data_IF_713786019169
#
_entry.id   IF_713786019169
#
_cell.length_a   1.000
_cell.length_b   1.000
_cell.length_c   1.000
_cell.angle_alpha   90.00
_cell.angle_beta   90.00
_cell.angle_gamma   90.00
#
_symmetry.space_group_name_H-M   'P 1'
#
loop_
_entity.id
_entity.type
_entity.pdbx_description
1 polymer ?
#
# COMPACT_ATOMS: atom_id res chain seq x y z
N UNK A 1 -23.60 -8.95 15.03
CA UNK A 1 -22.14 -9.56 14.44
C UNK A 1 -20.95 -9.30 15.75
N UNK A 2 -19.63 -10.45 15.55
CA UNK A 2 -18.92 -10.86 16.79
C UNK A 2 -17.43 -10.92 16.00
N UNK A 3 -16.36 -9.21 15.55
CA UNK A 3 -15.32 -9.08 15.48
C UNK A 3 -14.31 -9.47 16.11
N UNK A 4 -13.56 -10.29 16.17
CA UNK A 4 -12.00 -10.43 16.63
C UNK A 4 -10.76 -10.28 15.54
N UNK A 5 -9.93 -9.53 16.24
CA UNK A 5 -8.67 -9.04 14.88
C UNK A 5 -7.30 -9.94 15.31
N UNK A 6 -6.43 -10.46 14.27
CA UNK A 6 -5.21 -11.27 14.80
C UNK A 6 -3.88 -10.53 13.95
N UNK A 7 -2.98 -10.29 14.54
CA UNK A 7 -1.43 -9.91 14.19
C UNK A 7 -1.47 -10.87 13.30
N UNK A 8 -0.15 -10.82 12.67
CA UNK A 8 0.40 -11.37 11.45
C UNK A 8 1.19 -13.09 12.47
N UNK A 9 1.27 -13.21 13.62
CA UNK A 9 1.65 -13.98 14.31
C UNK A 9 0.60 -15.03 15.20
N UNK A 10 -1.06 -14.49 14.66
CA UNK A 10 -2.11 -14.96 15.26
C UNK A 10 -2.52 -15.23 16.48
N UNK A 11 -1.58 -13.46 17.22
CA UNK A 11 -2.18 -13.22 18.22
C UNK A 11 -3.19 -12.40 18.28
N UNK A 12 -4.28 -12.20 19.53
CA UNK A 12 -5.41 -11.31 19.17
C UNK A 12 -4.98 -10.09 19.44
N UNK A 13 -5.31 -9.22 19.06
CA UNK A 13 -5.32 -7.78 19.37
C UNK A 13 -5.85 -6.93 20.20
N UNK A 14 -5.67 -6.66 21.19
CA UNK A 14 -6.51 -5.65 21.95
C UNK A 14 -6.99 -4.27 21.17
N UNK A 15 -8.31 -4.36 20.50
CA UNK A 15 -8.73 -3.01 19.99
C UNK A 15 -9.64 -2.13 21.10
N UNK A 16 -9.02 -2.15 22.23
CA UNK A 16 -9.66 -1.41 23.39
C UNK A 16 -9.11 -0.03 22.86
N UNK A 17 -10.04 0.96 22.50
CA UNK A 17 -10.11 2.19 22.19
C UNK A 17 -9.40 2.56 20.71
N UNK A 18 -9.41 1.52 20.28
CA UNK A 18 -9.06 1.45 18.58
C UNK A 18 -10.52 2.08 17.72
N UNK A 19 -10.07 2.53 16.67
CA UNK A 19 -10.99 3.58 15.74
C UNK A 19 -11.65 2.61 14.59
N UNK A 20 -12.79 2.34 14.46
CA UNK A 20 -13.85 1.96 13.20
C UNK A 20 -14.30 3.27 12.27
N UNK A 21 -14.49 2.69 10.75
CA UNK A 21 -15.41 3.25 10.25
C UNK A 21 -16.39 2.06 9.71
N UNK A 22 -17.86 3.00 10.64
CA UNK A 22 -19.14 2.28 9.95
C UNK A 22 -19.15 3.55 8.87
N UNK A 23 -19.75 2.85 7.41
CA UNK A 23 -20.02 3.26 6.29
C UNK A 23 -20.67 2.83 4.57
N UNK A 24 -21.36 3.77 4.21
CA UNK A 24 -21.89 3.12 3.14
C UNK A 24 -23.42 2.93 3.79
N UNK A 25 -23.91 3.03 5.11
CA UNK A 25 -25.10 3.28 5.41
C UNK A 25 -25.61 4.09 4.37
N UNK A 26 -27.04 3.55 3.71
CA UNK A 26 -27.70 4.63 2.95
C UNK A 26 -28.78 4.53 3.55
N UNK A 27 -29.90 5.76 2.98
CA UNK A 27 -31.05 5.58 3.14
C UNK A 27 -31.74 6.44 1.77
N UNK A 28 -33.58 6.09 1.87
CA UNK A 28 -34.25 6.79 0.84
C UNK A 28 -35.45 6.72 1.26
N UNK A 29 -36.41 7.67 0.58
CA UNK A 29 -38.08 7.36 0.91
C UNK A 29 -38.27 6.10 1.34
N UNK A 30 -38.04 4.96 0.91
CA UNK A 30 -38.67 3.51 1.39
C UNK A 30 -37.49 2.68 1.72
N UNK A 31 -36.43 2.91 1.88
CA UNK A 31 -35.65 1.99 2.73
C UNK A 31 -34.17 2.65 3.75
N UNK A 32 -33.95 2.01 4.98
CA UNK A 32 -33.13 2.40 5.35
C UNK A 32 -31.82 0.93 5.66
N UNK A 33 -30.52 1.73 6.26
CA UNK A 33 -29.85 0.90 6.37
C UNK A 33 -28.90 1.43 7.75
N UNK A 34 -28.75 0.22 8.87
CA UNK A 34 -28.50 1.29 9.78
C UNK A 34 -27.09 0.13 10.69
N UNK A 35 -26.67 0.59 11.73
CA UNK A 35 -26.14 0.05 12.87
C UNK A 35 -26.37 -0.09 14.17
N UNK A 36 -26.64 -1.33 15.01
CA UNK A 36 -27.16 -1.52 16.21
C UNK A 36 -26.06 -1.92 16.88
N UNK A 37 -26.42 -2.19 18.27
CA UNK A 37 -26.09 -2.82 19.32
C UNK A 37 -24.39 -2.65 19.13
N UNK A 38 -23.65 -1.57 18.75
CA UNK A 38 -22.52 -1.77 18.62
C UNK A 38 -21.87 -1.93 20.44
N UNK A 39 -21.10 -1.94 20.86
CA UNK A 39 -20.61 -2.31 22.23
C UNK A 39 -19.91 -1.50 22.39
N UNK A 40 -19.22 -0.30 21.81
CA UNK A 40 -18.47 1.39 21.85
C UNK A 40 -19.02 2.26 21.55
N UNK A 41 -18.50 2.97 21.57
CA UNK A 41 -18.82 4.67 21.65
C UNK A 41 -18.83 5.47 20.00
N UNK A 42 -20.04 5.90 19.20
CA UNK A 42 -20.36 6.07 18.08
C UNK A 42 -19.72 7.69 17.94
N UNK A 43 -19.33 7.85 17.23
CA UNK A 43 -18.97 9.35 17.14
C UNK A 43 -18.77 10.03 16.01
N UNK A 44 -19.82 10.77 16.18
CA UNK A 44 -20.32 11.26 15.03
C UNK A 44 -19.31 12.47 14.15
N UNK A 45 -19.56 12.20 12.49
CA UNK A 45 -18.56 12.72 11.61
C UNK A 45 -19.14 14.26 11.13
N UNK A 46 -18.61 15.12 11.21
CA UNK A 46 -19.52 16.77 11.08
C UNK A 46 -19.94 16.38 9.77
N UNK A 47 -20.98 16.90 9.24
CA UNK A 47 -21.57 16.72 7.78
C UNK A 47 -21.71 15.96 7.75
N UNK A 48 -21.78 14.82 8.43
CA UNK A 48 -22.20 12.86 7.52
C UNK A 48 -23.81 13.04 7.58
N UNK A 49 -24.52 12.68 7.04
CA UNK A 49 -25.77 12.63 6.83
C UNK A 49 -25.98 10.81 8.60
N UNK A 50 -25.05 10.56 9.35
CA UNK A 50 -25.50 8.99 10.00
C UNK A 50 -25.71 10.02 11.11
N UNK A 51 -26.27 9.53 11.91
CA UNK A 51 -26.50 10.18 13.29
C UNK A 51 -27.30 8.77 14.34
N UNK A 52 -26.27 8.84 15.90
CA UNK A 52 -26.80 7.80 16.73
C UNK A 52 -28.29 8.67 17.00
N UNK A 53 -29.22 7.32 16.92
CA UNK A 53 -30.76 7.37 17.44
C UNK A 53 -30.59 6.89 19.23
N UNK A 54 -31.77 7.57 19.94
CA UNK A 54 -31.98 7.08 21.22
C UNK A 54 -32.07 5.56 21.90
N UNK A 55 -32.50 4.91 19.96
CA UNK A 55 -32.75 3.73 20.78
C UNK A 55 -31.73 2.38 20.31
N UNK A 56 -30.35 3.05 20.33
CA UNK A 56 -29.06 2.84 19.68
C UNK A 56 -28.96 2.24 18.68
N UNK A 57 -29.95 2.91 17.47
CA UNK A 57 -29.39 2.77 15.80
C UNK A 57 -28.73 3.58 15.42
N UNK A 58 -27.60 3.34 14.35
CA UNK A 58 -27.50 4.59 14.21
C UNK A 58 -27.61 4.40 12.07
N UNK A 59 -28.18 6.01 11.67
CA UNK A 59 -28.44 5.87 10.53
C UNK A 59 -28.72 6.93 9.92
N UNK A 60 -28.96 7.32 8.87
CA UNK A 60 -29.63 8.82 8.32
C UNK A 60 -31.11 9.39 8.92
N UNK A 61 -31.46 10.21 9.08
CA UNK A 61 -32.71 10.91 8.98
C UNK A 61 -33.42 11.21 7.92
N UNK A 62 -32.97 11.26 6.61
CA UNK A 62 -33.07 11.64 5.65
C UNK A 62 -32.30 10.71 4.36
N UNK A 63 -33.56 11.44 3.08
CA UNK A 63 -32.75 10.14 2.17
C UNK A 63 -31.06 11.14 1.93
N UNK A 64 -30.23 9.87 1.27
CA UNK A 64 -29.18 9.96 1.33
C UNK A 64 -29.15 9.65 -0.42
N UNK A 65 -29.56 9.29 -1.14
CA UNK A 65 -30.10 8.76 -2.26
C UNK A 65 -29.89 10.19 -3.44
N UNK A 66 -30.60 10.78 -3.44
CA UNK A 66 -30.40 11.56 -4.32
C UNK A 66 -30.58 13.01 -3.85
N UNK A 67 -30.17 14.27 -4.77
CA UNK A 67 -30.51 15.92 -4.28
C UNK A 67 -31.70 15.80 -4.32
N UNK A 68 -32.45 15.19 -5.45
CA UNK A 68 -34.13 15.01 -5.51
C UNK A 68 -34.90 14.64 -4.37
N UNK A 69 -34.19 14.04 -3.51
CA UNK A 69 -35.01 13.35 -2.13
C UNK A 69 -34.87 13.73 -1.44
N UNK A 70 -33.72 15.31 -1.28
CA UNK A 70 -33.47 15.54 0.16
C UNK A 70 -32.16 15.29 0.75
N UNK A 71 -31.27 14.98 -0.23
CA UNK A 71 -29.70 14.35 0.32
C UNK A 71 -29.01 15.63 -0.15
N UNK A 72 -27.90 15.70 0.74
CA UNK A 72 -26.97 16.58 -0.07
C UNK A 72 -25.95 17.03 -1.14
N UNK A 73 -26.10 15.47 -1.64
CA UNK A 73 -25.18 14.97 -2.60
C UNK A 73 -25.69 13.70 -3.10
N UNK A 74 -25.73 13.28 -4.45
CA UNK A 74 -26.37 12.25 -5.30
C UNK A 74 -25.35 11.21 -5.15
N UNK A 75 -25.87 9.84 -4.81
CA UNK A 75 -25.50 8.94 -4.20
C UNK A 75 -24.12 8.41 -5.15
N UNK A 76 -23.93 8.73 -6.47
CA UNK A 76 -22.57 8.29 -6.98
C UNK A 76 -21.61 8.65 -6.85
N UNK A 77 -21.82 9.88 -6.22
CA UNK A 77 -20.63 11.22 -6.17
C UNK A 77 -20.32 10.71 -4.40
N UNK A 78 -20.60 9.88 -3.97
CA UNK A 78 -20.52 10.10 -2.37
C UNK A 78 -20.17 8.36 -2.19
N UNK A 79 -21.03 7.63 -2.02
CA UNK A 79 -21.22 6.21 -2.22
C UNK A 79 -20.24 5.66 -3.21
N UNK A 80 -19.09 5.45 -3.03
CA UNK A 80 -18.02 4.89 -4.64
C UNK A 80 -17.18 5.03 -3.48
N UNK A 81 -16.11 3.87 -3.80
CA UNK A 81 -15.02 3.43 -3.57
C UNK A 81 -14.09 4.59 -3.18
N UNK A 82 -13.64 4.96 -4.30
CA UNK A 82 -13.10 6.61 -4.27
C UNK A 82 -13.52 7.91 -4.08
N UNK A 83 -14.45 8.24 -3.30
CA UNK A 83 -14.99 9.70 -3.56
C UNK A 83 -14.55 10.51 -2.74
N UNK A 84 -14.02 11.47 -2.38
CA UNK A 84 -13.84 12.39 -1.23
C UNK A 84 -14.24 12.32 -0.27
N UNK A 85 -15.41 12.12 -0.55
CA UNK A 85 -17.08 12.23 0.20
C UNK A 85 -17.91 11.20 0.89
N UNK A 86 -16.88 10.38 0.40
CA UNK A 86 -17.34 9.04 1.87
C UNK A 86 -17.57 8.83 3.17
N UNK A 87 -17.37 10.35 3.56
CA UNK A 87 -17.69 10.41 5.23
C UNK A 87 -18.92 10.77 5.51
N UNK A 88 -19.76 11.45 3.93
CA UNK A 88 -20.99 11.65 4.14
C UNK A 88 -21.87 10.14 4.66
N UNK A 89 -22.05 9.03 4.23
CA UNK A 89 -22.89 8.06 5.04
C UNK A 89 -21.76 6.86 5.65
N UNK A 90 -21.30 7.84 6.39
CA UNK A 90 -20.24 6.94 7.81
C UNK A 90 -20.38 7.80 9.11
N UNK A 91 -19.76 6.67 9.99
CA UNK A 91 -19.33 7.47 11.40
C UNK A 91 -18.72 6.45 11.89
N UNK A 92 -18.01 6.95 12.67
CA UNK A 92 -16.65 6.33 13.45
C UNK A 92 -16.88 6.15 14.54
N UNK A 93 -16.91 4.97 15.02
CA UNK A 93 -16.93 3.51 16.17
C UNK A 93 -15.52 3.66 16.91
N UNK A 94 -15.50 3.92 18.41
CA UNK A 94 -14.44 3.56 19.08
C UNK A 94 -14.96 2.55 19.97
N UNK A 95 -14.13 1.02 20.06
CA UNK A 95 -14.15 0.21 21.12
C UNK A 95 -14.07 0.40 22.15
N UNK A 96 -14.81 -0.27 23.11
CA UNK A 96 -14.33 0.01 24.31
C UNK A 96 -13.99 -1.61 25.10
N UNK A 97 -13.72 -2.37 24.68
CA UNK A 97 -13.15 -3.60 24.52
C UNK A 97 -12.44 -4.44 23.42
N UNK A 98 -11.73 -5.56 23.67
CA UNK A 98 -11.12 -6.10 22.71
C UNK A 98 -12.13 -7.22 21.94
N UNK A 99 -13.01 -7.14 21.98
CA UNK A 99 -14.10 -7.65 20.98
C UNK A 99 -14.97 -7.24 20.67
N UNK A 100 -15.29 -6.60 19.36
CA UNK A 100 -16.26 -6.03 19.23
C UNK A 100 -17.29 -6.34 18.69
N UNK A 101 -18.43 -5.88 18.71
CA UNK A 101 -19.79 -6.29 18.54
C UNK A 101 -20.82 -5.23 17.98
N UNK A 102 -21.48 -5.57 16.93
CA UNK A 102 -22.41 -4.88 16.55
C UNK A 102 -23.22 -5.23 15.53
N UNK A 103 -24.36 -4.88 15.14
CA UNK A 103 -25.32 -5.54 14.41
C UNK A 103 -25.66 -4.58 13.18
N UNK A 104 -25.97 -5.39 11.92
CA UNK A 104 -26.27 -4.42 10.83
C UNK A 104 -27.80 -5.36 10.20
N UNK A 105 -28.44 -4.12 10.19
CA UNK A 105 -29.68 -4.49 9.16
C UNK A 105 -30.15 -3.07 8.43
N UNK A 106 -31.05 -3.82 8.06
CA UNK A 106 -32.31 -2.70 6.85
C UNK A 106 -33.77 -2.85 6.81
N UNK A 107 -34.22 -2.25 6.52
CA UNK A 107 -35.77 -2.24 5.91
C UNK A 107 -36.12 -1.48 4.67
N UNK A 108 -36.61 -2.44 3.92
CA UNK A 108 -37.42 -2.08 2.59
C UNK A 108 -36.12 -2.27 1.87
N UNK A 109 -35.25 -2.68 1.81
CA UNK A 109 -34.26 -3.36 0.84
C UNK A 109 -34.35 -4.81 0.94
N UNK A 110 -33.66 -5.87 0.39
CA UNK A 110 -32.96 -6.99 0.22
C UNK A 110 -31.66 -7.18 0.38
N UNK A 111 -30.69 -6.53 0.24
CA UNK A 111 -29.49 -6.48 0.48
C UNK A 111 -28.79 -5.08 0.59
N UNK A 112 -27.82 -5.75 1.88
CA UNK A 112 -27.37 -4.60 2.83
C UNK A 112 -25.91 -4.04 1.96
N UNK A 113 -25.79 -3.19 1.74
CA UNK A 113 -24.20 -2.48 1.34
C UNK A 113 -23.60 -2.25 2.74
N UNK A 114 -22.72 -2.41 3.46
CA UNK A 114 -21.78 -1.93 4.24
C UNK A 114 -20.76 -1.72 4.42
N UNK A 115 -19.87 -1.27 4.96
CA UNK A 115 -18.39 -1.14 5.41
C UNK A 115 -18.20 -0.80 6.59
N UNK A 116 -17.44 -1.60 7.10
CA UNK A 116 -16.63 -2.36 8.46
C UNK A 116 -15.49 -2.53 8.56
N UNK A 117 -14.54 -1.15 8.84
CA UNK A 117 -12.93 -1.31 8.40
C UNK A 117 -12.31 0.10 9.61
N UNK A 118 -11.14 -0.41 9.48
CA UNK A 118 -10.25 0.74 10.06
C UNK A 118 -9.75 1.99 9.07
N UNK A 119 -10.22 2.09 8.02
CA UNK A 119 -10.32 3.51 6.99
C UNK A 119 -11.40 4.54 7.38
N UNK A 120 -10.90 5.46 8.73
CA UNK A 120 -11.67 6.53 8.87
C UNK A 120 -11.68 7.08 7.96
N UNK A 121 -13.35 7.31 7.45
CA UNK A 121 -13.70 8.73 6.75
C UNK A 121 -13.37 10.03 6.91
N UNK A 122 -13.47 9.86 8.42
CA UNK A 122 -13.62 11.39 8.95
C UNK A 122 -12.21 11.75 8.56
N UNK A 123 -12.36 13.37 7.70
CA UNK A 123 -10.89 14.25 7.32
C UNK A 123 -10.12 14.36 8.47
N UNK A 124 -8.89 14.69 8.90
CA UNK A 124 -8.12 15.09 9.82
C UNK A 124 -8.55 14.58 11.17
N UNK A 125 -8.33 13.18 11.14
CA UNK A 125 -8.30 12.50 12.03
C UNK A 125 -6.73 12.18 12.76
N UNK A 126 -6.36 12.23 13.76
CA UNK A 126 -4.66 12.39 14.52
C UNK A 126 -5.02 10.65 14.22
N UNK A 127 -3.60 10.05 13.76
CA UNK A 127 -3.34 8.93 13.47
C UNK A 127 -2.32 8.40 14.83
N UNK A 128 -2.67 8.04 15.54
CA UNK A 128 -2.07 7.14 16.95
C UNK A 128 -0.79 6.87 16.16
N UNK A 129 0.63 7.29 16.54
CA UNK A 129 1.51 6.62 16.02
C UNK A 129 2.02 5.32 16.72
N UNK A 130 2.01 4.09 16.13
CA UNK A 130 2.48 3.04 15.86
C UNK A 130 4.01 2.80 16.93
N UNK A 131 3.87 2.74 18.62
CA UNK A 131 5.18 2.50 18.83
C UNK A 131 5.76 1.95 17.84
N UNK A 132 7.53 2.61 18.21
CA UNK A 132 8.31 1.67 16.89
C UNK A 132 8.89 0.36 17.45
N UNK A 133 8.64 -0.95 17.00
CA UNK A 133 9.11 -1.96 17.69
C UNK A 133 10.43 -1.73 17.72
N UNK A 134 10.62 -1.58 19.07
CA UNK A 134 12.18 -1.91 19.67
C UNK A 134 13.45 -2.47 18.22
N UNK A 135 14.28 -1.73 18.40
CA UNK A 135 14.87 -2.63 17.00
C UNK A 135 15.91 -4.30 17.90
N UNK A 136 15.40 -4.89 17.27
CA UNK A 136 16.38 -6.46 17.40
C UNK A 136 17.83 -5.58 17.52
N UNK A 137 18.06 -5.97 18.70
CA UNK A 137 19.68 -5.41 19.21
C UNK A 137 20.47 -6.15 18.50
N UNK A 138 21.82 -5.46 17.92
CA UNK A 138 22.27 -5.90 16.78
C UNK A 138 22.78 -7.37 17.68
N UNK A 139 23.25 -8.76 16.76
CA UNK A 139 24.13 -9.65 17.00
C UNK A 139 24.90 -9.17 17.53
N UNK A 140 26.03 -9.35 18.41
CA UNK A 140 26.74 -9.15 18.92
C UNK A 140 28.53 -9.63 18.14
N UNK A 141 28.88 -8.61 17.23
CA UNK A 141 29.97 -9.31 16.44
C UNK A 141 30.81 -10.51 16.59
N UNK A 142 30.69 -11.46 16.41
CA UNK A 142 31.44 -12.99 16.68
C UNK A 142 32.79 -12.27 15.98
N UNK A 143 33.71 -12.75 17.67
CA UNK A 143 35.12 -12.22 17.44
C UNK A 143 35.55 -13.39 16.63
N UNK A 144 36.47 -12.81 15.86
CA UNK A 144 36.80 -14.15 14.43
C UNK A 144 38.12 -14.77 15.99
N UNK A 145 37.71 -16.30 15.69
CA UNK A 145 37.99 -17.07 16.31
C UNK A 145 39.60 -17.44 15.72
N UNK A 146 40.67 -16.85 16.83
CA UNK A 146 42.16 -17.10 16.30
C UNK A 146 42.21 -18.84 16.02
N UNK A 147 43.01 -19.03 14.79
CA UNK A 147 43.29 -20.35 14.65
C UNK A 147 44.25 -21.35 15.84
N UNK A 148 43.09 -21.84 15.76
CA UNK A 148 43.64 -22.63 17.27
C UNK A 148 44.83 -24.04 16.72
N UNK A 149 46.11 -24.13 16.96
CA UNK A 149 47.01 -24.97 16.93
C UNK A 149 46.69 -26.84 16.91
N UNK A 150 46.97 -27.44 16.68
CA UNK A 150 46.68 -29.19 16.69
C UNK A 150 47.28 -29.53 17.85
N UNK A 151 46.14 -29.49 18.91
CA UNK A 151 46.30 -30.19 19.97
C UNK A 151 46.78 -32.18 19.75
N UNK A 152 47.52 -32.50 20.42
CA UNK A 152 47.85 -33.92 20.45
C UNK A 152 46.54 -34.40 20.76
N UNK A 153 46.08 -36.03 20.47
CA UNK A 153 45.02 -37.10 20.84
C UNK A 153 45.28 -37.12 22.60
N UNK A 154 44.49 -36.89 23.85
CA UNK A 154 44.61 -37.27 24.75
C UNK A 154 44.00 -38.93 24.29
N UNK A 155 44.67 -39.33 25.65
CA UNK A 155 44.51 -40.96 26.11
C UNK A 155 42.84 -41.50 26.16
N UNK A 156 42.22 -42.67 26.09
CA UNK A 156 41.04 -42.11 26.30
C UNK A 156 40.64 -42.51 27.67
N UNK A 157 39.88 -41.92 28.25
CA UNK A 157 39.55 -41.97 29.98
C UNK A 157 38.57 -43.57 30.11
N UNK A 158 38.72 -44.23 31.12
CA UNK A 158 37.98 -45.07 31.55
C UNK A 158 36.87 -45.22 31.94
N UNK A 159 35.93 -45.70 31.64
CA UNK A 159 34.52 -45.87 32.30
C UNK A 159 33.98 -45.60 33.34
N UNK A 160 33.40 -44.51 33.82
CA UNK A 160 33.09 -44.30 35.09
C UNK A 160 31.44 -45.27 35.71
N UNK A 161 31.51 -46.02 36.55
CA UNK A 161 30.47 -46.81 36.90
C UNK A 161 29.34 -46.17 37.35
N UNK A 162 28.02 -46.86 36.95
CA UNK A 162 26.92 -46.14 36.63
C UNK A 162 26.72 -45.81 38.52
N UNK A 163 25.76 -45.20 38.96
CA UNK A 163 25.53 -45.03 40.65
C UNK A 163 23.67 -45.56 40.44
N UNK A 164 23.70 -45.91 41.33
CA UNK A 164 23.04 -47.31 42.03
C UNK A 164 21.58 -46.06 42.03
N UNK A 165 20.02 -47.00 41.79
CA UNK A 165 18.81 -46.19 41.47
C UNK A 165 18.64 -45.58 43.36
N UNK A 166 17.94 -44.63 43.28
CA UNK A 166 16.94 -44.21 44.44
C UNK A 166 15.99 -45.07 44.98
N UNK A 167 16.06 -45.22 46.42
CA UNK A 167 14.80 -46.54 46.73
C UNK A 167 13.26 -45.37 46.58
N UNK A 168 12.12 -46.44 46.27
CA UNK A 168 10.56 -45.92 46.25
C UNK A 168 10.77 -45.29 47.72
N UNK A 169 9.78 -44.33 47.55
CA UNK A 169 9.06 -43.97 48.85
C UNK A 169 7.35 -44.44 49.20
N UNK A 170 7.78 -44.89 50.27
CA UNK A 170 6.51 -46.01 50.92
C UNK A 170 5.15 -45.13 50.55
N UNK A 171 4.01 -45.77 50.40
CA UNK A 171 2.75 -45.00 50.74
C UNK A 171 2.14 -44.41 51.62
N UNK A 172 1.98 -43.37 52.28
CA UNK A 172 0.90 -42.84 53.72
C UNK A 172 -0.47 -43.67 53.82
N UNK A 173 -0.45 -44.03 54.74
CA UNK A 173 -2.11 -44.69 55.13
C UNK A 173 -3.18 -43.91 54.94
N UNK A 174 -4.67 -44.27 55.00
CA UNK A 174 -5.82 -44.06 54.57
C UNK A 174 -6.03 -43.48 56.24
N UNK A 175 -6.74 -42.17 56.24
CA UNK A 175 -7.22 -41.54 57.33
C UNK A 175 -8.74 -42.45 58.11
N UNK A 176 -8.74 -42.99 59.14
CA UNK A 176 -9.87 -43.15 59.67
C UNK A 176 -11.23 -42.65 59.84
N UNK A 177 -12.62 -43.44 59.06
CA UNK A 177 -13.44 -42.91 58.94
C UNK A 177 -13.74 -42.18 60.62
N UNK A 178 -14.65 -41.44 60.81
CA UNK A 178 -15.26 -40.71 61.76
C UNK A 178 -16.25 -41.50 62.35
N UNK A 179 -16.71 -41.83 63.74
CA UNK A 179 -18.01 -42.60 63.84
C UNK A 179 -19.46 -41.39 63.82
N UNK A 180 -20.00 -42.54 63.35
CA UNK A 180 -21.76 -41.51 63.30
C UNK A 180 -22.27 -41.26 64.31
N UNK A 181 -22.77 -39.80 64.31
CA UNK A 181 -23.55 -39.07 65.62
C UNK A 181 -25.12 -39.73 65.64
N UNK A 182 -25.60 -40.11 66.66
CA UNK A 182 -26.88 -40.34 67.47
C UNK A 182 -28.04 -39.90 66.96
N UNK A 183 -29.05 -40.49 65.95
CA UNK A 183 -29.80 -39.56 65.49
C UNK A 183 -31.11 -39.20 66.69
N UNK A 184 -31.57 -38.08 66.65
CA UNK A 184 -32.35 -37.60 67.83
C UNK A 184 -33.71 -38.10 67.31
N UNK A 185 -34.31 -38.50 68.29
CA UNK A 185 -35.76 -39.28 68.51
C UNK A 185 -36.83 -37.99 67.43
N UNK A 186 -37.34 -38.39 66.41
CA UNK A 186 -38.42 -37.72 65.77
C UNK A 186 -39.80 -37.14 66.47
N UNK A 187 -40.24 -35.87 66.03
CA UNK A 187 -41.16 -35.74 66.30
C UNK A 187 -42.23 -36.39 65.92
N UNK A 188 -43.80 -36.79 66.07
CA UNK A 188 -44.52 -37.81 65.34
C UNK A 188 -45.02 -36.57 64.38
N UNK A 189 -45.23 -37.42 63.22
CA UNK A 189 -46.09 -36.58 62.06
C UNK A 189 -47.04 -35.51 61.88
N UNK A 190 -47.67 -34.64 61.99
CA UNK A 190 -48.59 -34.15 61.94
C UNK A 190 -49.69 -35.38 60.58
N UNK A 191 -50.83 -35.05 60.72
CA UNK A 191 -51.84 -35.91 59.25
C UNK A 191 -51.79 -35.31 58.20
N UNK A 192 -51.65 -35.95 57.20
CA UNK A 192 -51.45 -35.63 55.58
C UNK A 192 -52.54 -34.86 55.32
N UNK A 193 -52.24 -33.72 54.93
CA UNK A 193 -52.87 -33.07 53.34
C UNK A 193 -53.14 -34.53 52.40
N UNK A 194 -54.69 -34.72 51.92
CA UNK A 194 -54.59 -35.39 50.79
C UNK A 194 -53.85 -34.32 49.63
N UNK A 195 -53.21 -35.47 49.19
CA UNK A 195 -52.22 -34.43 47.81
C UNK A 195 -52.90 -34.13 46.68
N UNK A 196 -52.92 -32.94 46.61
CA UNK A 196 -53.60 -32.34 45.01
C UNK A 196 -52.60 -33.26 44.08
N UNK A 197 -53.01 -33.71 42.86
CA UNK A 197 -52.61 -34.86 42.10
C UNK A 197 -51.27 -33.84 41.05
N UNK A 198 -50.11 -34.00 41.15
CA UNK A 198 -49.18 -33.43 40.32
C UNK A 198 -49.61 -32.93 39.15
N UNK A 199 -49.73 -32.16 38.64
CA UNK A 199 -50.05 -31.58 36.99
C UNK A 199 -48.96 -32.42 36.46
N UNK A 200 -49.47 -32.56 35.63
CA UNK A 200 -48.54 -33.63 34.61
C UNK A 200 -47.47 -32.89 33.83
N UNK A 201 -45.94 -33.68 34.60
CA UNK A 201 -44.61 -33.11 33.98
C UNK A 201 -44.96 -32.91 32.35
N UNK A 202 -45.18 -31.57 32.03
CA UNK A 202 -45.08 -31.20 30.88
C UNK A 202 -43.12 -32.16 29.90
N UNK A 203 -43.73 -32.94 29.38
CA UNK A 203 -42.35 -33.54 28.60
C UNK A 203 -41.30 -31.87 28.39
N UNK A 204 -40.20 -32.39 28.62
CA UNK A 204 -38.90 -31.68 28.22
C UNK A 204 -39.29 -30.89 26.89
N UNK A 205 -39.92 -29.84 26.65
CA UNK A 205 -39.93 -29.95 25.25
C UNK A 205 -37.87 -29.79 24.70
N UNK A 206 -38.32 -30.57 23.65
CA UNK A 206 -36.92 -31.13 22.30
C UNK A 206 -35.84 -29.66 22.32
N UNK A 207 -34.86 -29.31 22.60
CA UNK A 207 -34.43 -28.40 22.00
C UNK A 207 -34.23 -28.57 20.81
N UNK A 208 -34.39 -27.05 19.71
CA UNK A 208 -34.46 -27.01 18.34
C UNK A 208 -32.89 -25.87 18.46
N UNK A 209 -32.05 -26.56 18.02
CA UNK A 209 -30.77 -26.00 17.70
C UNK A 209 -30.53 -25.70 16.16
N UNK A 210 -30.32 -24.84 15.88
CA UNK A 210 -30.11 -24.42 14.76
C UNK A 210 -28.78 -23.74 14.81
N UNK A 211 -27.85 -24.09 13.12
CA UNK A 211 -27.03 -23.98 12.61
C UNK A 211 -27.55 -23.40 11.40
N UNK A 212 -26.17 -22.73 11.10
CA UNK A 212 -26.29 -21.77 9.24
C UNK A 212 -24.98 -21.71 9.21
N UNK A 213 -24.32 -22.00 7.76
CA UNK A 213 -23.47 -21.81 7.67
C UNK A 213 -23.14 -20.19 6.96
N UNK A 214 -21.65 -19.95 7.13
CA UNK A 214 -21.53 -18.41 7.04
C UNK A 214 -20.67 -18.58 5.33
N UNK A 215 -20.64 -18.29 4.33
CA UNK A 215 -19.67 -17.49 3.13
C UNK A 215 -18.51 -16.70 3.30
N UNK A 216 -18.02 -17.21 3.14
CA UNK A 216 -16.43 -15.53 3.51
C UNK A 216 -15.64 -15.56 1.86
N UNK A 217 -15.87 -14.41 1.39
CA UNK A 217 -15.16 -13.73 0.17
C UNK A 217 -13.85 -12.91 0.71
N UNK A 218 -13.05 -12.96 0.42
CA UNK A 218 -11.77 -11.95 0.38
C UNK A 218 -11.40 -11.61 -0.95
N UNK A 219 -10.93 -10.37 -1.14
CA UNK A 219 -10.87 -9.79 -1.92
C UNK A 219 -9.24 -9.60 -2.19
N UNK A 220 -8.30 -9.66 -2.45
CA UNK A 220 -6.34 -9.66 -2.05
C UNK A 220 -6.53 -8.12 -2.53
N UNK A 221 -5.44 -7.50 -1.73
CA UNK A 221 -5.52 -6.01 -1.83
C UNK A 221 -4.40 -6.13 -3.04
N UNK A 222 -4.36 -4.84 -3.87
CA UNK A 222 -3.57 -4.81 -4.47
C UNK A 222 -3.02 -3.62 -4.84
N UNK A 223 -1.48 -3.01 -5.02
CA UNK A 223 -0.46 -1.95 -5.14
C UNK A 223 0.55 -2.13 -6.17
N UNK A 224 0.06 -1.12 -7.13
CA UNK A 224 1.01 -0.38 -7.75
C UNK A 224 2.26 -0.01 -7.30
N UNK A 225 3.39 -0.17 -7.71
CA UNK A 225 4.72 0.17 -7.47
C UNK A 225 5.66 0.80 -8.61
N UNK A 226 6.15 1.84 -8.59
CA UNK A 226 7.02 2.68 -9.85
C UNK A 226 8.34 2.93 -9.61
N UNK A 227 9.02 2.13 -9.96
CA UNK A 227 10.52 2.08 -10.04
C UNK A 227 11.21 2.60 -11.13
N UNK A 228 12.30 3.30 -10.66
CA UNK A 228 13.87 3.73 -12.00
C UNK A 228 14.59 2.58 -12.97
N UNK A 229 15.35 2.14 -13.60
CA UNK A 229 15.94 1.28 -14.25
C UNK A 229 16.43 0.36 -12.95
N UNK A 230 17.01 0.78 -12.13
CA UNK A 230 17.72 0.36 -11.31
C UNK A 230 17.03 -0.34 -9.70
N UNK A 231 15.35 0.36 -9.53
CA UNK A 231 14.64 -0.60 -8.85
C UNK A 231 14.57 0.53 -8.04
N UNK A 232 14.90 1.98 -7.36
CA UNK A 232 14.30 2.78 -6.99
C UNK A 232 12.91 3.23 -7.10
N UNK A 233 12.40 3.25 -5.94
CA UNK A 233 11.16 3.90 -6.17
C UNK A 233 11.08 5.32 -6.37
N UNK A 234 9.99 6.06 -7.85
CA UNK A 234 10.16 7.26 -8.04
C UNK A 234 8.54 8.00 -8.27
N UNK A 235 7.98 7.10 -7.06
CA UNK A 235 6.27 7.36 -7.59
C UNK A 235 6.30 9.02 -6.77
N UNK A 236 5.84 9.96 -7.09
CA UNK A 236 5.47 10.94 -6.92
C UNK A 236 7.18 11.81 -7.01
N UNK A 237 8.09 11.59 -7.69
CA UNK A 237 8.82 12.15 -8.21
C UNK A 237 9.36 12.84 -9.35
N UNK A 238 10.44 13.09 -9.83
CA UNK A 238 10.97 13.54 -10.86
C UNK A 238 12.37 12.71 -11.54
N UNK A 239 11.84 12.22 -12.74
CA UNK A 239 13.46 11.81 -13.42
C UNK A 239 13.15 12.36 -15.20
N UNK A 240 14.29 11.94 -15.63
CA UNK A 240 14.90 12.43 -17.18
C UNK A 240 13.89 12.02 -18.26
N UNK A 241 13.62 12.86 -19.06
CA UNK A 241 13.12 12.57 -20.35
C UNK A 241 13.85 11.10 -20.50
N UNK A 242 13.13 10.28 -21.29
CA UNK A 242 13.90 8.61 -21.86
C UNK A 242 14.25 7.87 -20.63
N UNK A 243 14.35 8.05 -19.66
CA UNK A 243 14.60 7.27 -18.34
C UNK A 243 13.48 5.70 -18.57
N UNK A 244 14.12 4.84 -18.53
CA UNK A 244 13.21 3.66 -18.26
C UNK A 244 12.60 3.57 -17.18
N UNK A 245 11.06 3.43 -17.19
CA UNK A 245 10.74 3.47 -15.47
C UNK A 245 9.66 2.32 -16.22
N UNK A 246 9.47 1.46 -14.79
CA UNK A 246 9.00 0.07 -14.34
C UNK A 246 8.03 0.11 -13.83
N UNK A 247 6.51 0.03 -13.73
CA UNK A 247 5.42 -0.58 -13.28
C UNK A 247 5.15 -1.90 -13.01
N UNK A 248 5.22 -2.28 -11.19
CA UNK A 248 5.16 -3.59 -10.69
C UNK A 248 3.82 -3.87 -10.50
N UNK A 249 3.38 -4.85 -10.76
CA UNK A 249 1.80 -4.81 -10.56
C UNK A 249 1.91 -5.66 -9.40
N UNK A 250 1.59 -5.21 -8.12
CA UNK A 250 1.89 -6.55 -7.07
C UNK A 250 0.63 -6.85 -6.01
N UNK A 251 -0.05 -7.91 -5.82
CA UNK A 251 -0.86 -8.62 -5.38
C UNK A 251 -0.79 -9.00 -3.99
N UNK A 252 -1.71 -8.47 -3.28
CA UNK A 252 -1.14 -9.32 -1.70
C UNK A 252 -1.28 -10.34 -1.58
N UNK A 253 -1.01 -11.45 -0.06
CA UNK A 253 -1.35 -12.53 -0.39
C UNK A 253 -2.61 -13.01 -0.61
N UNK A 254 -2.39 -14.02 -0.98
CA UNK A 254 -3.84 -14.46 -1.38
C UNK A 254 -4.12 -15.51 0.18
N UNK A 255 -5.27 -15.69 0.35
CA UNK A 255 -5.20 -15.86 2.04
C UNK A 255 -5.87 -17.89 1.54
N UNK A 256 -5.52 -18.35 3.15
CA UNK A 256 -5.84 -19.69 3.09
C UNK A 256 -7.20 -19.96 2.88
N UNK A 257 -7.56 -21.15 2.54
CA UNK A 257 -9.33 -21.95 2.48
C UNK A 257 -9.83 -20.70 1.15
N UNK A 258 -9.05 -20.49 0.35
CA UNK A 258 -9.30 -19.56 -1.16
C UNK A 258 -9.84 -20.69 -2.08
N UNK A 259 -10.57 -20.67 -3.11
CA UNK A 259 -11.62 -21.34 -4.11
C UNK A 259 -10.06 -21.98 -5.33
N UNK A 260 -10.01 -22.66 -5.93
CA UNK A 260 -8.89 -22.88 -6.94
C UNK A 260 -9.21 -21.52 -7.61
N UNK A 261 -7.83 -21.04 -8.07
CA UNK A 261 -7.60 -20.01 -9.44
C UNK A 261 -7.70 -20.78 -10.55
N UNK A 262 -8.31 -20.25 -11.36
CA UNK A 262 -8.40 -21.20 -12.62
C UNK A 262 -8.09 -19.85 -13.87
N UNK A 263 -8.33 -18.73 -13.64
CA UNK A 263 -7.88 -17.76 -13.98
C UNK A 263 -7.49 -16.44 -13.09
N UNK A 264 -5.82 -15.97 -13.77
CA UNK A 264 -5.31 -14.99 -12.45
C UNK A 264 -4.91 -13.73 -14.35
N UNK A 265 -5.70 -12.30 -14.46
CA UNK A 265 -5.66 -11.75 -14.95
C UNK A 265 -5.09 -10.33 -14.64
N UNK A 266 -3.99 -9.81 -15.29
CA UNK A 266 -3.34 -8.10 -14.86
C UNK A 266 -4.08 -7.41 -16.01
N UNK A 267 -4.60 -6.32 -16.03
CA UNK A 267 -4.76 -5.42 -16.91
C UNK A 267 -4.06 -4.10 -16.62
N UNK A 268 -3.36 -3.47 -17.76
CA UNK A 268 -2.95 -2.24 -17.06
C UNK A 268 -2.52 -1.27 -18.49
N UNK A 269 -3.70 -0.47 -18.60
CA UNK A 269 -3.91 0.63 -19.28
C UNK A 269 -2.63 1.90 -19.43
N UNK A 270 -1.55 2.01 -20.19
CA UNK A 270 -0.59 2.81 -20.01
C UNK A 270 -0.65 3.89 -20.14
N UNK A 271 0.25 4.74 -19.44
CA UNK A 271 -0.04 6.80 -19.63
C UNK A 271 0.58 7.09 -21.34
N UNK A 272 -0.07 7.62 -21.64
CA UNK A 272 0.05 8.46 -22.68
C UNK A 272 1.26 8.90 -23.20
N UNK A 273 2.62 8.48 -23.62
CA UNK A 273 4.03 9.09 -24.50
C UNK A 273 4.69 7.99 -23.53
N UNK A 274 4.42 7.07 -22.58
CA UNK A 274 5.36 6.01 -21.99
C UNK A 274 5.16 5.35 -22.94
N UNK A 275 6.36 4.71 -24.09
CA UNK A 275 6.87 3.92 -24.85
C UNK A 275 7.65 2.79 -24.29
N UNK A 276 6.37 1.56 -24.54
CA UNK A 276 6.27 0.18 -24.19
C UNK A 276 7.34 -0.47 -24.43
N UNK A 277 7.62 -1.26 -24.12
CA UNK A 277 9.23 -2.57 -24.61
C UNK A 277 8.15 -4.11 -23.94
N UNK A 278 7.85 -4.30 -24.97
CA UNK A 278 7.38 -5.83 -24.66
C UNK A 278 8.45 -6.71 -24.46
N UNK A 279 9.66 -7.17 -25.03
CA UNK A 279 10.24 -7.90 -25.05
C UNK A 279 11.07 -7.59 -23.41
N UNK A 280 11.53 -6.54 -23.28
CA UNK A 280 11.96 -6.15 -21.61
C UNK A 280 11.02 -6.58 -20.45
N UNK A 281 9.43 -6.33 -20.93
CA UNK A 281 8.54 -7.18 -20.23
C UNK A 281 8.29 -8.02 -20.10
N UNK A 282 8.47 -9.01 -21.09
CA UNK A 282 8.27 -10.51 -21.12
C UNK A 282 9.17 -11.16 -20.22
N UNK A 283 11.08 -10.29 -20.65
CA UNK A 283 12.23 -11.14 -19.72
C UNK A 283 12.02 -10.58 -18.07
N UNK A 284 11.27 -8.94 -17.85
CA UNK A 284 10.96 -9.26 -16.30
C UNK A 284 9.67 -9.77 -15.75
N UNK A 285 8.88 -10.37 -16.54
CA UNK A 285 7.71 -11.27 -16.40
C UNK A 285 7.55 -12.53 -16.62
N UNK A 286 8.15 -13.40 -16.03
CA UNK A 286 9.12 -15.23 -16.89
C UNK A 286 7.25 -15.58 -16.47
N UNK A 287 6.53 -15.46 -15.19
CA UNK A 287 5.60 -16.36 -15.05
C UNK A 287 4.23 -15.66 -15.46
N UNK A 288 4.00 -15.04 -16.89
CA UNK A 288 3.18 -14.53 -17.07
C UNK A 288 3.38 -14.45 -19.09
N UNK A 289 2.14 -14.91 -18.99
CA UNK A 289 2.11 -14.49 -20.61
C UNK A 289 1.35 -13.18 -20.95
N UNK A 290 2.25 -12.29 -21.65
CA UNK A 290 2.73 -10.58 -21.87
C UNK A 290 1.46 -10.91 -23.63
N UNK A 291 0.78 -9.45 -23.04
CA UNK A 291 -0.25 -9.33 -24.81
C UNK A 291 -0.06 -7.83 -24.54
N UNK A 292 -0.10 -7.10 -25.98
CA UNK A 292 -0.24 -5.89 -25.26
C UNK A 292 -0.93 -5.59 -26.89
N UNK A 293 -2.14 -4.53 -26.74
CA UNK A 293 -2.63 -3.82 -27.58
C UNK A 293 -2.56 -2.58 -27.89
N UNK A 294 -1.79 -2.34 -29.46
CA UNK A 294 -1.22 -0.74 -29.60
C UNK A 294 -2.39 -0.10 -29.76
N UNK A 295 -3.42 0.18 -29.85
CA UNK A 295 -4.89 0.56 -30.11
C UNK A 295 -5.41 1.06 -28.84
N UNK A 296 -5.01 0.60 -27.36
CA UNK A 296 -5.73 1.07 -26.62
C UNK A 296 -4.70 1.44 -25.42
N UNK A 297 -3.06 1.28 -25.90
CA UNK A 297 -2.13 1.27 -25.41
C UNK A 297 -1.96 0.41 -23.85
N UNK A 298 -2.71 -0.63 -23.75
CA UNK A 298 -2.62 -1.23 -22.49
C UNK A 298 -2.02 -2.93 -23.02
N UNK A 299 -1.22 -3.12 -21.84
CA UNK A 299 -1.08 -4.46 -21.96
C UNK A 299 -1.69 -5.43 -20.74
N UNK A 300 -1.60 -6.72 -20.85
CA UNK A 300 -2.40 -7.94 -20.73
C UNK A 300 -1.12 -8.96 -19.93
N UNK A 301 -1.28 -9.35 -18.93
CA UNK A 301 -0.30 -10.18 -18.24
C UNK A 301 -1.55 -11.18 -17.97
N UNK A 302 -1.73 -12.69 -17.95
CA UNK A 302 -2.26 -13.57 -18.17
C UNK A 302 -1.38 -14.48 -17.19
N UNK A 303 -1.67 -15.17 -16.04
CA UNK A 303 -0.77 -16.01 -15.19
C UNK A 303 -0.73 -17.34 -16.22
N UNK A 304 0.29 -18.41 -16.07
CA UNK A 304 1.02 -19.24 -16.79
C UNK A 304 -0.16 -20.48 -16.23
N UNK A 305 -0.14 -21.78 -17.04
CA UNK A 305 -0.19 -22.93 -16.38
C UNK A 305 0.82 -23.23 -14.87
N UNK A 306 1.54 -22.77 -15.11
CA UNK A 306 2.87 -23.17 -13.56
C UNK A 306 2.42 -22.40 -12.77
N UNK A 307 2.17 -21.04 -13.02
CA UNK A 307 1.70 -20.22 -12.42
C UNK A 307 0.49 -20.56 -11.44
N UNK A 308 -0.30 -20.66 -11.88
CA UNK A 308 -1.60 -21.66 -11.71
C UNK A 308 -1.59 -22.27 -10.53
N UNK A 309 -0.74 -23.58 -11.18
CA UNK A 309 -0.23 -24.79 -10.37
C UNK A 309 0.34 -24.45 -9.29
N UNK A 310 0.89 -23.32 -9.31
CA UNK A 310 1.90 -22.94 -8.24
C UNK A 310 0.48 -22.02 -7.21
N UNK A 311 -0.28 -21.06 -7.76
CA UNK A 311 -1.18 -20.60 -6.92
C UNK A 311 -2.34 -21.71 -6.12
N UNK A 312 -2.43 -23.06 -6.70
CA UNK A 312 -3.48 -23.89 -6.44
C UNK A 312 -2.16 -25.43 -5.35
N UNK A 313 -1.02 -24.53 -4.78
CA UNK A 313 -0.39 -25.97 -4.53
C UNK A 313 -0.67 -26.58 -3.05
N UNK A 314 -1.35 -25.12 -2.24
CA UNK A 314 -1.88 -25.66 -1.28
C UNK A 314 -2.78 -24.58 -0.56
N UNK A 315 -3.93 -25.03 -0.28
CA UNK A 315 -5.09 -24.81 -0.41
C UNK A 315 -5.34 -24.20 1.63
N UNK A 316 -4.71 -24.79 2.16
CA UNK A 316 -4.51 -24.60 3.79
C UNK A 316 -3.73 -23.67 4.51
N UNK A 317 -2.97 -22.72 3.41
CA UNK A 317 -1.67 -21.68 3.42
C UNK A 317 -2.41 -20.12 2.25
N UNK A 318 -1.79 -19.32 3.02
CA UNK A 318 -1.72 -18.42 2.06
C UNK A 318 -0.85 -18.57 1.04
N UNK A 319 -0.98 -17.60 0.01
CA UNK A 319 0.21 -17.72 -1.09
C UNK A 319 0.67 -16.11 -1.62
N UNK A 320 1.57 -15.97 -2.07
CA UNK A 320 2.10 -14.43 -2.68
C UNK A 320 2.10 -15.17 -4.39
N UNK A 321 1.17 -14.09 -4.78
CA UNK A 321 1.39 -14.46 -6.50
C UNK A 321 2.82 -13.71 -6.91
N UNK A 322 3.23 -14.19 -7.78
CA UNK A 322 4.69 -13.67 -8.65
C UNK A 322 3.94 -11.95 -9.47
N UNK A 323 4.98 -10.89 -9.41
CA UNK A 323 5.00 -9.70 -9.50
C UNK A 323 5.17 -9.53 -10.89
N UNK A 324 4.41 -9.61 -12.14
CA UNK A 324 4.53 -8.99 -13.53
C UNK A 324 4.76 -7.32 -13.19
N UNK A 325 6.01 -7.00 -14.23
CA UNK A 325 6.95 -5.69 -14.06
C UNK A 325 6.67 -5.01 -15.94
N UNK A 326 6.07 -4.20 -15.87
CA UNK A 326 6.12 -3.16 -16.93
C UNK A 326 7.72 -2.53 -17.12
N UNK A 327 7.86 -2.72 -18.45
CA UNK A 327 9.51 -2.03 -18.80
C UNK A 327 9.12 -1.10 -19.98
N UNK A 328 9.21 0.33 -20.00
CA UNK A 328 9.40 1.16 -20.73
C UNK A 328 10.10 2.11 -20.75
N UNK A 329 9.96 3.76 -21.42
CA UNK A 329 10.23 4.77 -21.20
C UNK A 329 9.55 6.17 -21.67
N UNK A 330 9.73 6.70 -20.59
CA UNK A 330 9.19 8.55 -20.60
C UNK A 330 9.86 9.19 -21.58
N UNK A 331 9.07 9.35 -22.75
CA UNK A 331 8.83 10.22 -24.19
C UNK A 331 9.08 11.69 -24.25
N UNK A 332 8.09 12.17 -23.01
CA UNK A 332 8.23 13.84 -23.16
C UNK A 332 8.80 14.48 -22.05
N UNK A 333 9.04 15.86 -22.26
CA UNK A 333 9.66 16.60 -21.31
C UNK A 333 8.15 17.03 -20.79
N UNK A 334 7.88 17.87 -19.51
CA UNK A 334 7.16 18.40 -18.71
C UNK A 334 6.15 17.46 -18.34
N UNK A 335 5.91 16.03 -18.68
CA UNK A 335 4.79 15.39 -18.84
C UNK A 335 5.27 14.56 -17.69
N UNK A 336 3.71 14.27 -16.74
CA UNK A 336 3.32 13.41 -15.65
C UNK A 336 2.50 12.12 -16.02
N UNK A 337 3.36 10.99 -15.92
CA UNK A 337 2.99 9.51 -16.46
C UNK A 337 2.35 8.87 -15.35
N UNK A 338 0.91 9.49 -15.04
CA UNK A 338 -0.10 8.59 -14.04
C UNK A 338 -0.56 7.06 -14.67
N UNK A 339 -0.29 5.89 -13.42
CA UNK A 339 -0.67 4.59 -13.88
C UNK A 339 -1.38 4.06 -12.96
N UNK A 340 -2.45 2.86 -13.29
CA UNK A 340 -2.92 1.80 -12.57
C UNK A 340 -2.96 0.44 -13.03
N UNK A 341 -3.29 -0.54 -12.41
CA UNK A 341 -3.74 -1.53 -12.95
C UNK A 341 -4.65 -2.36 -12.80
N UNK A 342 -5.96 -3.32 -13.04
CA UNK A 342 -6.97 -4.22 -12.83
C UNK A 342 -6.49 -5.64 -12.37
N UNK A 343 -6.73 -5.97 -11.44
CA UNK A 343 -6.67 -7.69 -11.06
C UNK A 343 -8.11 -8.15 -11.54
N UNK A 344 -7.99 -9.25 -12.14
CA UNK A 344 -8.82 -10.28 -12.33
C UNK A 344 -8.87 -11.72 -11.87
N UNK A 345 -9.29 -12.03 -10.80
CA UNK A 345 -9.63 -13.75 -10.67
C UNK A 345 -10.61 -14.39 -10.92
N UNK A 346 -10.29 -15.40 -11.34
CA UNK A 346 -11.71 -16.33 -11.85
C UNK A 346 -12.37 -15.86 -13.11
N UNK A 347 -12.21 -15.14 -13.42
CA UNK A 347 -13.33 -14.14 -14.32
C UNK A 347 -14.46 -13.86 -13.19
N UNK A 348 -14.10 -13.35 -12.57
CA UNK A 348 -15.19 -12.62 -11.24
C UNK A 348 -15.01 -11.04 -11.51
N UNK A 349 -15.47 -10.48 -10.34
CA UNK A 349 -15.01 -9.20 -10.03
C UNK A 349 -13.70 -8.89 -9.93
N UNK A 350 -13.33 -7.70 -10.85
CA UNK A 350 -12.05 -7.46 -10.91
C UNK A 350 -11.66 -5.81 -9.83
N UNK A 351 -10.46 -5.91 -9.42
CA UNK A 351 -9.78 -4.66 -8.27
C UNK A 351 -9.12 -4.02 -9.01
N UNK A 352 -9.09 -2.63 -8.64
CA UNK A 352 -8.35 -1.29 -9.33
C UNK A 352 -7.16 -0.92 -8.34
N UNK A 353 -5.93 -1.03 -8.82
CA UNK A 353 -4.73 -0.44 -7.45
C UNK A 353 -4.78 0.98 -7.35
N UNK A 354 -4.22 1.20 -6.66
CA UNK A 354 -4.06 2.93 -6.54
C UNK A 354 -2.98 3.40 -7.64
N UNK A 355 -2.91 4.59 -7.93
CA UNK A 355 -2.39 5.24 -9.22
C UNK A 355 -1.15 5.69 -8.50
N UNK A 356 -0.15 5.46 -9.14
CA UNK A 356 1.26 5.78 -9.50
C UNK A 356 1.39 6.38 -10.50
N UNK A 357 2.57 7.58 -9.57
CA UNK A 357 3.31 9.05 -11.08
C UNK A 357 4.74 9.21 -10.39
N UNK A 358 5.15 9.67 -11.79
CA UNK A 358 6.47 10.24 -12.04
C UNK A 358 5.98 11.40 -12.71
N UNK A 359 6.93 12.37 -12.80
CA UNK A 359 6.98 13.61 -13.87
C UNK A 359 8.54 12.94 -14.27
N UNK A 360 8.51 14.30 -15.25
CA UNK A 360 9.74 14.30 -16.26
C UNK A 360 9.80 16.03 -16.21
N UNK A 361 10.81 16.73 -16.20
CA UNK A 361 11.26 18.12 -15.98
C UNK A 361 11.07 18.65 -17.47
N UNK A 362 10.22 19.92 -16.96
CA UNK A 362 9.55 20.91 -17.77
C UNK A 362 8.28 21.36 -17.42
N UNK A 363 7.70 21.00 -16.30
CA UNK A 363 6.61 21.12 -15.97
C UNK A 363 6.61 22.39 -14.94
N UNK A 364 6.09 23.78 -15.41
CA UNK A 364 5.68 24.60 -14.34
C UNK A 364 4.69 24.13 -13.43
N UNK A 365 4.40 25.10 -11.93
CA UNK A 365 3.22 24.36 -11.16
C UNK A 365 2.77 22.81 -10.68
N UNK A 366 4.14 21.81 -11.05
CA UNK A 366 4.20 20.76 -10.90
C UNK A 366 3.68 20.90 -9.50
N UNK A 367 2.57 19.88 -8.70
CA UNK A 367 2.49 19.91 -7.13
C UNK A 367 3.73 18.94 -6.42
N UNK A 368 3.90 18.10 -7.15
CA UNK A 368 5.29 17.20 -6.96
C UNK A 368 6.73 17.78 -6.55
N UNK A 369 6.90 18.05 -7.70
CA UNK A 369 8.31 19.13 -7.67
C UNK A 369 8.17 20.31 -7.81
N UNK A 370 8.13 21.35 -6.69
CA UNK A 370 7.86 22.47 -6.70
C UNK A 370 9.00 23.43 -7.24
N UNK A 371 10.03 22.77 -7.72
CA UNK A 371 11.58 23.50 -8.12
C UNK A 371 11.43 23.41 -9.64
N UNK A 372 10.13 22.21 -10.25
CA UNK A 372 9.96 22.31 -11.62
C UNK A 372 9.65 23.45 -12.73
N UNK A 373 10.40 23.60 -13.88
CA UNK A 373 9.77 24.44 -14.75
C UNK A 373 10.26 24.30 -15.77
N UNK A 374 10.30 25.31 -17.38
CA UNK A 374 10.69 24.99 -18.08
C UNK A 374 11.85 25.26 -18.57
N UNK A 375 12.27 23.94 -19.87
CA UNK A 375 14.07 24.08 -19.71
C UNK A 375 14.06 24.43 -20.79
N UNK A 376 14.98 25.97 -20.54
CA UNK A 376 15.24 26.97 -21.43
C UNK A 376 16.77 27.24 -21.43
N UNK A 377 17.23 26.82 -22.01
CA UNK A 377 18.71 27.65 -22.40
C UNK A 377 19.19 28.56 -23.08
N UNK A 378 19.75 29.76 -22.55
CA UNK A 378 19.89 31.11 -23.02
C UNK A 378 20.66 31.60 -23.50
N UNK A 379 21.17 31.87 -24.87
CA UNK A 379 22.39 32.82 -25.32
C UNK A 379 22.05 34.55 -25.56
N UNK A 380 23.29 35.28 -24.73
CA UNK A 380 22.87 36.38 -24.83
C UNK A 380 24.43 37.10 -25.53
N UNK A 381 24.55 38.20 -26.54
CA UNK A 381 26.00 38.86 -26.84
C UNK A 381 26.21 39.92 -26.08
N UNK A 382 27.41 40.07 -25.21
CA UNK A 382 27.65 41.46 -24.21
C UNK A 382 28.76 41.76 -25.12
N UNK A 383 29.31 43.29 -24.88
CA UNK A 383 30.46 43.89 -24.67
C UNK A 383 31.27 43.94 -23.93
N UNK A 384 32.89 44.41 -23.49
CA UNK A 384 33.65 44.03 -22.02
C UNK A 384 32.79 44.61 -21.65
N UNK A 385 31.66 45.52 -21.20
CA UNK A 385 31.84 46.39 -20.17
C UNK A 385 30.00 45.30 -19.89
N UNK A 386 29.80 43.97 -20.55
CA UNK A 386 28.60 43.73 -19.61
C UNK A 386 27.51 43.50 -20.30
N UNK A 387 27.58 44.91 -21.10
CA UNK A 387 26.36 45.46 -21.82
C UNK A 387 25.65 44.77 -23.13
N UNK A 388 24.28 44.46 -23.25
CA UNK A 388 23.53 43.63 -23.79
C UNK A 388 23.75 44.25 -25.54
N UNK A 389 24.55 44.01 -26.66
CA UNK A 389 24.45 44.09 -27.96
C UNK A 389 23.94 43.36 -28.83
N UNK A 390 22.88 42.56 -28.52
CA UNK A 390 22.06 41.59 -29.45
C UNK A 390 21.13 42.32 -30.50
N UNK A 391 21.14 42.17 -31.87
CA UNK A 391 20.89 42.87 -33.09
C UNK A 391 21.83 44.89 -33.33
N UNK A 392 22.79 44.42 -33.14
CA UNK A 392 23.70 45.79 -33.09
C UNK A 392 24.25 45.28 -33.85
N UNK A 393 24.98 46.17 -34.62
CA UNK A 393 26.31 46.43 -35.35
C UNK A 393 27.71 46.26 -35.07
N UNK A 394 28.34 44.97 -35.07
CA UNK A 394 29.60 44.72 -34.21
C UNK A 394 30.95 45.57 -35.29
N UNK A 395 31.60 46.29 -35.40
CA UNK A 395 32.73 46.16 -36.15
C UNK A 395 34.08 45.13 -35.96
N UNK A 396 34.68 44.69 -37.02
CA UNK A 396 34.88 43.83 -37.31
C UNK A 396 36.57 44.00 -36.50
N UNK A 397 36.70 42.79 -35.59
CA UNK A 397 37.81 42.50 -34.97
C UNK A 397 37.69 43.05 -33.30
N UNK A 398 36.20 43.22 -33.35
CA UNK A 398 35.46 43.71 -31.74
C UNK A 398 34.89 42.05 -31.37
N UNK A 399 35.73 42.10 -30.10
CA UNK A 399 35.10 40.89 -29.02
C UNK A 399 33.43 40.49 -28.75
N UNK A 400 32.92 39.79 -29.25
CA UNK A 400 31.80 39.26 -28.58
C UNK A 400 31.88 38.73 -27.44
N UNK A 401 31.33 39.01 -26.31
CA UNK A 401 31.12 38.12 -25.16
C UNK A 401 30.16 37.29 -24.90
N UNK A 402 29.74 36.51 -25.58
CA UNK A 402 28.80 35.57 -25.27
C UNK A 402 28.59 34.85 -24.51
N UNK A 403 27.06 34.99 -23.70
CA UNK A 403 27.28 34.68 -22.24
C UNK A 403 26.06 33.30 -22.41
N UNK A 404 26.61 31.98 -22.05
CA UNK A 404 24.97 30.80 -22.63
C UNK A 404 25.02 30.14 -20.83
N UNK A 405 23.64 30.64 -20.91
CA UNK A 405 22.76 29.63 -19.91
C UNK A 405 22.45 28.65 -19.77
N UNK A 406 23.45 27.39 -18.88
CA UNK A 406 23.24 26.06 -18.76
C UNK A 406 21.63 26.05 -18.00
N UNK A 407 20.62 25.91 -17.87
CA UNK A 407 19.58 25.71 -17.35
C UNK A 407 19.70 24.24 -16.71
N UNK A 408 19.40 24.24 -15.48
CA UNK A 408 19.49 22.97 -14.73
C UNK A 408 18.78 23.22 -13.43
N UNK A 409 17.98 24.57 -12.85
CA UNK A 409 17.54 24.26 -11.58
C UNK A 409 16.10 23.41 -11.90
N UNK A 410 15.30 23.47 -12.33
CA UNK A 410 14.31 22.06 -12.68
C UNK A 410 15.29 20.64 -12.73
N UNK A 411 15.99 20.66 -12.53
CA UNK A 411 16.51 19.20 -12.36
C UNK A 411 16.44 18.75 -10.96
N UNK A 412 16.45 19.75 -9.91
CA UNK A 412 16.66 19.53 -8.38
C UNK A 412 15.86 18.94 -8.23
N UNK A 413 16.50 17.42 -7.23
CA UNK A 413 15.70 15.95 -6.91
C UNK A 413 15.23 15.03 -7.86
N UNK A 414 15.42 15.24 -8.87
CA UNK A 414 16.02 14.35 -9.87
C UNK A 414 16.69 12.54 -9.50
N UNK A 415 15.62 11.59 -10.06
CA UNK A 415 16.07 10.36 -9.64
C UNK A 415 16.25 9.46 -10.72
N UNK A 416 16.92 9.98 -11.75
CA UNK A 416 16.84 9.52 -13.22
C UNK A 416 18.39 8.13 -12.47
N UNK A 417 17.93 6.83 -13.20
CA UNK A 417 19.27 5.83 -13.29
C UNK A 417 20.67 6.38 -13.48
N UNK A 418 21.80 5.47 -12.86
CA UNK A 418 22.96 5.98 -13.48
C UNK A 418 23.25 5.94 -14.45
N UNK A 419 22.13 4.67 -15.42
CA UNK A 419 22.31 4.02 -17.30
C UNK A 419 21.75 5.88 -17.97
N UNK A 420 21.11 6.33 -17.34
CA UNK A 420 20.33 7.63 -18.35
C UNK A 420 21.36 9.15 -17.83
N UNK A 421 22.22 8.76 -16.35
CA UNK A 421 22.93 9.60 -16.15
C UNK A 421 24.30 9.67 -16.74
N UNK A 422 25.28 8.31 -17.67
CA UNK A 422 26.16 8.29 -18.10
C UNK A 422 25.80 8.70 -19.73
N UNK A 423 24.23 9.13 -19.97
CA UNK A 423 24.68 9.43 -21.65
C UNK A 423 25.17 10.94 -21.06
N UNK A 424 25.00 11.46 -20.11
CA UNK A 424 26.43 12.45 -20.30
C UNK A 424 25.30 13.98 -20.18
N UNK A 425 26.29 15.15 -19.75
CA UNK A 425 26.10 16.93 -19.92
C UNK A 425 26.58 17.30 -20.92
N UNK A 426 26.40 17.88 -21.73
CA UNK A 426 26.94 18.39 -22.94
C UNK A 426 26.34 19.86 -23.51
N UNK A 427 27.05 20.81 -23.12
CA UNK A 427 26.80 22.17 -23.93
C UNK A 427 27.13 22.18 -25.45
N UNK A 428 26.37 22.57 -26.36
CA UNK A 428 26.87 23.00 -27.39
C UNK A 428 26.74 24.52 -27.68
N UNK A 429 27.78 25.31 -28.76
CA UNK A 429 27.53 26.70 -29.43
C UNK A 429 27.85 26.38 -30.35
N UNK A 430 26.73 26.41 -31.36
CA UNK A 430 26.77 26.86 -33.07
C UNK A 430 27.30 28.40 -33.42
N UNK A 431 28.58 28.54 -33.72
CA UNK A 431 28.99 30.03 -33.62
C UNK A 431 29.29 29.87 -35.26
N UNK A 432 28.91 31.37 -35.97
CA UNK A 432 29.16 31.30 -37.39
C UNK A 432 30.75 31.30 -37.34
N UNK A 433 31.15 29.99 -37.50
CA UNK A 433 32.66 30.17 -37.50
C UNK A 433 33.21 31.01 -39.14
N UNK A 434 32.17 31.55 -40.33
CA UNK A 434 32.73 32.54 -41.06
C UNK A 434 32.82 34.04 -40.88
N UNK A 435 32.46 34.22 -39.60
CA UNK A 435 32.48 35.77 -39.22
C UNK A 435 33.44 35.74 -37.82
N UNK A 436 33.26 34.40 -37.27
CA UNK A 436 34.16 34.89 -35.59
C UNK A 436 35.57 33.71 -35.84
N UNK A 437 36.44 34.00 -34.62
CA UNK A 437 37.18 33.11 -34.37
C UNK A 437 37.06 33.28 -32.72
N UNK A 438 36.77 31.91 -32.41
CA UNK A 438 37.08 31.37 -31.17
C UNK A 438 37.69 31.80 -30.19
N UNK A 439 38.01 32.46 -29.06
CA UNK A 439 38.82 32.65 -27.98
C UNK A 439 38.68 32.18 -26.66
N UNK A 440 39.20 30.56 -26.68
CA UNK A 440 39.12 29.40 -25.90
C UNK A 440 39.90 29.57 -24.63
N UNK A 441 40.79 30.77 -24.50
CA UNK A 441 41.15 31.01 -23.47
C UNK A 441 40.52 31.86 -22.48
N UNK A 442 39.79 32.38 -22.88
CA UNK A 442 38.83 33.63 -22.46
C UNK A 442 37.33 33.36 -21.76
N UNK A 443 37.56 32.07 -22.07
CA UNK A 443 36.06 31.18 -21.62
C UNK A 443 36.14 31.07 -20.11
N UNK A 444 34.97 31.12 -19.78
CA UNK A 444 34.71 31.39 -18.50
C UNK A 444 33.39 30.17 -17.84
N UNK A 445 33.80 29.55 -16.76
CA UNK A 445 32.39 28.97 -16.43
C UNK A 445 32.31 28.92 -14.98
N UNK A 446 30.64 29.46 -15.10
CA UNK A 446 30.69 29.73 -13.46
C UNK A 446 29.31 29.17 -13.15
N UNK A 447 29.19 29.24 -11.72
CA UNK A 447 27.45 28.46 -11.64
C UNK A 447 26.85 29.64 -11.22
N UNK A 448 25.51 29.62 -10.75
CA UNK A 448 24.86 30.50 -10.59
C UNK A 448 24.84 31.61 -9.27
N UNK A 449 26.06 30.92 -8.37
CA UNK A 449 26.44 31.96 -7.88
C UNK A 449 28.09 32.78 -8.22
N UNK A 450 28.07 32.29 -9.55
CA UNK A 450 29.05 33.07 -9.86
C UNK A 450 30.54 32.14 -9.34
N UNK A 451 30.08 31.08 -8.17
CA UNK A 451 31.79 30.58 -8.65
C UNK A 451 32.32 29.65 -9.86
N UNK A 452 33.57 29.46 -9.77
CA UNK A 452 34.20 28.93 -11.52
C UNK A 452 33.86 27.51 -11.00
N UNK A 453 33.56 26.52 -11.93
CA UNK A 453 32.93 25.47 -12.55
C UNK A 453 34.25 24.02 -12.82
N UNK A 454 34.55 23.33 -12.41
CA UNK A 454 35.39 22.57 -12.42
C UNK A 454 35.12 21.12 -13.26
N UNK A 455 35.76 20.41 -14.20
CA UNK A 455 35.12 18.99 -14.01
C UNK A 455 34.58 18.99 -15.76
N UNK A 456 34.63 20.59 -16.68
CA UNK A 456 34.05 20.69 -18.10
C UNK A 456 35.35 21.03 -18.82
N UNK A 457 35.34 20.37 -20.17
CA UNK A 457 36.29 20.19 -20.83
C UNK A 457 35.47 21.23 -22.36
N UNK A 458 36.07 22.47 -22.44
CA UNK A 458 35.91 22.91 -23.80
C UNK A 458 36.79 22.45 -24.64
N UNK A 459 35.97 21.99 -26.27
CA UNK A 459 36.41 21.82 -27.41
C UNK A 459 35.99 22.19 -28.45
N UNK A 460 36.54 22.61 -29.49
CA UNK A 460 35.79 23.17 -31.28
C UNK A 460 36.45 22.06 -31.96
N UNK A 461 35.43 22.17 -32.92
CA UNK A 461 35.13 20.95 -33.99
C UNK A 461 35.06 21.84 -35.34
N UNK A 462 35.57 21.62 -36.19
CA UNK A 462 35.72 22.40 -37.57
C UNK A 462 34.46 22.07 -38.62
N UNK A 463 34.02 20.78 -37.85
CA UNK A 463 32.89 20.43 -38.91
C UNK A 463 32.07 19.00 -38.06
N UNK A 464 31.25 18.48 -38.30
CA UNK A 464 30.59 17.26 -37.41
C UNK A 464 31.62 15.99 -37.60
N UNK A 465 32.11 15.82 -38.42
CA UNK A 465 33.13 14.86 -39.05
C UNK A 465 34.00 14.77 -38.85
N UNK A 466 34.85 16.30 -38.34
CA UNK A 466 35.69 15.88 -37.56
C UNK A 466 35.84 15.99 -36.28
N UNK A 467 34.74 15.66 -35.77
CA UNK A 467 34.24 15.63 -33.73
C UNK A 467 34.33 14.13 -33.91
N UNK A 468 34.94 13.71 -32.56
CA UNK A 468 35.51 12.13 -32.50
C UNK A 468 34.01 10.96 -32.30
#
# INVERSE_FOLDING_TARGET
>A
MAAKFYDADGQLIDLTGGLFSFSSLNADSKSVEWVSGFNGDMIPISGSAIVPHPNGDVHADHSTDSIAEGSRFDYAEWDTELSSLKWYGAIVGKANDSDVNFDIASRGRYLVWFAFNSDIKAVGVPIKPIEPVAPTPPTEPTVPVAPTLPTEPASPIEPIAPTPPTEPVVPTPPIEPTEPVEPVAPTPPTEPVAPVPPAALLEPAVPTVRYHYARYAIQPQINKAITNNVGVDIDKTLVAKQSIVKFQLRTAELPANREETTSFVLVDPLPSGYQFNLEATKVASPDFDVAYDPATHTVTFTATAETLALLNQDFTKGITAPVPTVVGQVMNDGATYENNFTLTVNDAYGVKSNIVRVTTPGKPGDPDNPGNNYIKPHKVNKNEKGIVIDGKTVLAGTINYYELTWDLDQYKGDKSSPDTIQKGFFYLDDYPEEALDLKSDRVKIVDANGKAVEGISITDYVSLEAAP
#
